data_IF_312325213844
#
_entry.id   IF_312325213844
#
_cell.length_a   1.000
_cell.length_b   1.000
_cell.length_c   1.000
_cell.angle_alpha   90.00
_cell.angle_beta   90.00
_cell.angle_gamma   90.00
#
_symmetry.space_group_name_H-M   'P 1'
#
loop_
_entity.id
_entity.type
_entity.pdbx_description
1 polymer ?
#
# COMPACT_ATOMS: atom_id res chain seq x y z
N UNK A 1 -35.19 -31.55 43.17
CA UNK A 1 -34.64 -32.55 42.10
C UNK A 1 -34.85 -31.39 40.60
N UNK A 2 -33.60 -30.66 40.51
CA UNK A 2 -33.06 -29.58 39.62
C UNK A 2 -32.34 -30.45 38.76
N UNK A 3 -32.22 -31.13 38.23
CA UNK A 3 -31.43 -31.69 37.39
C UNK A 3 -31.64 -31.87 35.53
N UNK A 4 -32.98 -31.30 35.59
CA UNK A 4 -33.14 -31.41 33.49
C UNK A 4 -33.73 -30.16 33.06
N UNK A 5 -33.18 -29.36 32.94
CA UNK A 5 -33.43 -27.62 32.43
C UNK A 5 -32.08 -27.19 31.67
N UNK A 6 -31.13 -28.13 31.55
CA UNK A 6 -30.11 -27.05 30.24
C UNK A 6 -30.00 -28.12 29.20
N UNK A 7 -30.66 -29.42 29.01
CA UNK A 7 -30.79 -30.23 27.39
C UNK A 7 -31.81 -30.59 26.63
N UNK A 8 -32.71 -29.54 26.16
CA UNK A 8 -34.02 -29.72 25.15
C UNK A 8 -33.87 -29.06 23.85
N UNK A 9 -32.79 -29.18 23.44
CA UNK A 9 -33.59 -28.71 21.49
C UNK A 9 -32.79 -27.22 21.34
N UNK A 10 -33.11 -26.42 22.05
CA UNK A 10 -33.16 -24.72 21.37
C UNK A 10 -31.25 -24.04 21.52
N UNK A 11 -30.41 -24.64 22.50
CA UNK A 11 -29.23 -24.48 22.71
C UNK A 11 -28.25 -25.00 21.93
N UNK A 12 -28.63 -26.56 21.55
CA UNK A 12 -27.47 -27.46 21.30
C UNK A 12 -26.89 -26.84 19.45
N UNK A 13 -28.38 -26.77 18.94
CA UNK A 13 -28.50 -26.83 17.55
C UNK A 13 -28.56 -25.50 17.01
N UNK A 14 -28.66 -24.01 18.08
CA UNK A 14 -28.07 -23.00 17.65
C UNK A 14 -26.49 -22.81 17.68
N UNK A 15 -26.07 -23.81 18.26
CA UNK A 15 -24.18 -23.73 18.69
C UNK A 15 -23.94 -24.13 17.45
N UNK A 16 -24.41 -25.63 16.87
CA UNK A 16 -24.14 -26.15 15.74
C UNK A 16 -23.89 -25.08 14.57
N UNK A 17 -25.21 -24.61 14.40
CA UNK A 17 -25.91 -23.53 13.50
C UNK A 17 -24.39 -22.19 13.20
N UNK A 18 -23.95 -21.22 14.49
CA UNK A 18 -23.14 -20.38 14.76
C UNK A 18 -21.90 -21.01 14.25
N UNK A 19 -21.21 -22.32 14.40
CA UNK A 19 -20.19 -22.76 14.45
C UNK A 19 -19.76 -23.11 12.92
N UNK A 20 -21.47 -23.39 12.32
CA UNK A 20 -21.08 -23.29 11.08
C UNK A 20 -21.20 -22.70 10.08
N UNK A 21 -21.59 -21.27 10.84
CA UNK A 21 -21.79 -20.17 10.08
C UNK A 21 -20.03 -19.20 10.31
N UNK A 22 -19.09 -19.81 11.13
CA UNK A 22 -18.34 -19.24 11.31
C UNK A 22 -17.28 -20.09 10.53
N UNK A 23 -17.40 -21.33 10.50
CA UNK A 23 -16.51 -21.91 9.84
C UNK A 23 -16.83 -20.83 8.08
N UNK A 24 -18.27 -21.52 7.71
CA UNK A 24 -17.90 -20.70 6.31
C UNK A 24 -17.44 -19.23 6.61
N UNK A 25 -17.31 -18.63 7.30
CA UNK A 25 -16.56 -17.10 7.43
C UNK A 25 -15.17 -16.78 7.47
N UNK A 26 -14.70 -18.45 7.74
CA UNK A 26 -13.76 -18.13 8.19
C UNK A 26 -12.73 -18.63 6.55
N UNK A 27 -13.31 -19.76 6.08
CA UNK A 27 -13.37 -19.63 4.56
C UNK A 27 -13.20 -18.54 3.72
N UNK A 28 -14.30 -17.83 3.75
CA UNK A 28 -14.73 -16.84 3.12
C UNK A 28 -13.37 -15.66 3.30
N UNK A 29 -12.99 -15.25 4.27
CA UNK A 29 -12.00 -14.72 4.77
C UNK A 29 -10.44 -15.05 4.33
N UNK A 30 -10.06 -16.51 4.02
CA UNK A 30 -9.09 -17.16 3.70
C UNK A 30 -9.09 -16.63 2.19
N UNK A 31 -9.85 -16.60 1.33
CA UNK A 31 -9.91 -16.76 0.41
C UNK A 31 -9.84 -15.18 -0.25
N UNK A 32 -9.88 -14.26 0.39
CA UNK A 32 -10.44 -12.60 0.76
C UNK A 32 -8.82 -12.25 0.92
N UNK A 33 -8.33 -12.74 1.76
CA UNK A 33 -6.65 -12.81 2.34
C UNK A 33 -5.80 -12.92 1.14
N UNK A 34 -6.09 -14.27 0.14
CA UNK A 34 -5.15 -14.64 -0.86
C UNK A 34 -5.40 -13.30 -1.72
N UNK A 35 -6.62 -13.31 -2.15
CA UNK A 35 -6.87 -12.02 -2.91
C UNK A 35 -6.38 -10.92 -2.99
N UNK A 36 -6.33 -10.29 -1.92
CA UNK A 36 -6.01 -9.18 -1.08
C UNK A 36 -4.72 -9.07 -1.50
N UNK A 37 -4.03 -9.97 -1.09
CA UNK A 37 -2.30 -10.06 -0.99
C UNK A 37 -2.12 -10.14 -2.59
N UNK A 38 -2.51 -10.79 -3.24
CA UNK A 38 -2.42 -10.78 -5.15
C UNK A 38 -2.13 -9.44 -5.13
N UNK A 39 -3.25 -8.35 -4.93
CA UNK A 39 -3.77 -7.38 -5.51
C UNK A 39 -2.55 -6.55 -5.02
N UNK A 40 -2.45 -6.05 -3.77
CA UNK A 40 -1.35 -5.49 -2.72
C UNK A 40 -0.32 -5.61 -3.76
N UNK A 41 0.05 -7.49 -3.75
CA UNK A 41 1.64 -7.57 -4.89
C UNK A 41 1.39 -6.46 -6.18
N UNK A 42 0.38 -6.53 -7.16
CA UNK A 42 -0.08 -5.92 -8.39
C UNK A 42 0.34 -4.36 -7.94
N UNK A 43 -0.46 -3.88 -7.11
CA UNK A 43 -0.23 -2.65 -6.72
C UNK A 43 0.78 -2.00 -6.75
N UNK A 44 1.63 -2.74 -5.51
CA UNK A 44 3.42 -2.29 -5.74
C UNK A 44 3.70 -2.29 -6.54
N UNK A 45 3.95 -3.83 -7.84
CA UNK A 45 4.17 -3.51 -9.07
C UNK A 45 3.76 -2.04 -9.91
N UNK A 46 3.22 -1.54 -9.70
CA UNK A 46 2.49 -0.52 -10.61
C UNK A 46 2.64 0.25 -9.89
N UNK A 47 3.30 0.91 -8.80
CA UNK A 47 3.56 1.81 -8.37
C UNK A 47 4.92 1.52 -8.15
N UNK A 48 6.13 0.68 -8.64
CA UNK A 48 7.25 0.87 -8.55
C UNK A 48 7.43 0.93 -10.30
N UNK A 49 6.65 0.23 -10.91
CA UNK A 49 6.90 0.64 -12.42
C UNK A 49 6.80 1.99 -13.25
N UNK A 50 5.53 2.68 -12.38
CA UNK A 50 5.44 4.19 -12.18
C UNK A 50 6.78 5.16 -11.47
N UNK A 51 7.21 4.69 -10.64
CA UNK A 51 8.34 5.87 -9.99
C UNK A 51 9.53 5.58 -10.92
N UNK A 52 9.65 4.03 -11.78
CA UNK A 52 11.07 4.27 -12.60
C UNK A 52 10.50 5.09 -13.90
N UNK A 53 9.30 5.08 -14.33
CA UNK A 53 9.43 5.43 -15.68
C UNK A 53 9.17 7.17 -15.21
N UNK A 54 8.40 7.80 -14.33
CA UNK A 54 8.42 9.13 -13.60
C UNK A 54 10.36 9.43 -13.51
N UNK A 55 11.14 8.70 -12.50
CA UNK A 55 12.54 9.42 -12.26
C UNK A 55 12.98 9.49 -14.00
N UNK A 56 12.84 9.20 -14.80
CA UNK A 56 13.22 8.36 -15.65
C UNK A 56 13.03 10.25 -16.76
N UNK A 57 11.43 10.39 -16.78
CA UNK A 57 10.97 11.28 -16.94
C UNK A 57 11.68 13.03 -16.49
N UNK A 58 11.46 13.04 -15.41
CA UNK A 58 12.43 14.10 -14.79
C UNK A 58 13.55 14.45 -14.91
N UNK A 59 14.46 13.24 -14.91
CA UNK A 59 16.36 13.14 -14.72
C UNK A 59 16.24 13.27 -16.51
N UNK A 60 15.81 12.13 -17.51
CA UNK A 60 16.55 12.58 -18.78
C UNK A 60 15.61 13.30 -19.61
N UNK A 61 14.39 13.97 -19.75
CA UNK A 61 13.46 14.90 -20.25
C UNK A 61 13.17 16.60 -19.69
N UNK A 62 13.30 15.98 -18.25
CA UNK A 62 13.02 17.38 -17.67
C UNK A 62 11.70 17.99 -17.82
N UNK A 63 10.88 16.78 -17.48
CA UNK A 63 8.88 16.54 -17.48
C UNK A 63 8.81 16.83 -16.01
N UNK A 64 7.91 17.89 -16.03
CA UNK A 64 7.37 18.24 -14.41
C UNK A 64 6.17 18.12 -14.67
N UNK A 65 5.43 17.41 -13.88
CA UNK A 65 3.80 17.08 -13.63
C UNK A 65 2.85 18.36 -13.69
N UNK A 66 1.53 18.94 -14.49
CA UNK A 66 1.08 19.71 -14.44
C UNK A 66 0.23 20.70 -13.17
N UNK A 67 0.82 20.36 -12.21
CA UNK A 67 0.50 20.72 -10.67
C UNK A 67 1.54 20.55 -9.96
N UNK A 68 2.81 20.67 -10.33
CA UNK A 68 4.32 20.83 -9.48
C UNK A 68 4.92 21.45 -9.42
N UNK A 69 5.55 22.19 -8.37
CA UNK A 69 6.48 23.03 -8.45
C UNK A 69 7.60 22.55 -8.69
N UNK A 70 8.24 22.85 -9.35
CA UNK A 70 9.74 22.14 -9.20
C UNK A 70 10.96 23.42 -8.94
N UNK A 71 11.81 23.08 -7.50
CA UNK A 71 12.72 23.51 -7.25
C UNK A 71 14.35 23.10 -7.90
N UNK A 72 14.75 24.00 -8.30
CA UNK A 72 16.43 23.47 -8.85
C UNK A 72 17.60 24.77 -7.85
N UNK A 73 18.34 23.44 -7.24
CA UNK A 73 18.98 24.03 -6.26
C UNK A 73 20.44 24.44 -7.23
N UNK A 74 20.87 26.08 -7.81
CA UNK A 74 21.56 26.07 -8.55
C UNK A 74 23.21 26.76 -7.80
N UNK A 75 24.12 26.38 -7.65
CA UNK A 75 24.80 26.71 -6.80
C UNK A 75 25.72 28.11 -6.94
N UNK A 76 25.61 29.12 -6.26
CA UNK A 76 26.09 30.33 -6.71
C UNK A 76 27.34 30.28 -7.30
N UNK A 77 27.46 30.17 -8.87
CA UNK A 77 28.77 30.51 -9.63
C UNK A 77 29.24 32.09 -9.61
N UNK A 78 29.89 32.43 -8.26
CA UNK A 78 30.46 33.65 -8.76
C UNK A 78 31.45 34.06 -7.99
N UNK A 79 32.74 33.06 -7.46
CA UNK A 79 33.69 33.85 -7.67
C UNK A 79 34.92 32.98 -8.92
N UNK A 80 34.58 33.64 -9.73
CA UNK A 80 35.71 33.96 -10.73
C UNK A 80 36.33 34.77 -10.45
N UNK A 81 37.40 34.93 -8.95
CA UNK A 81 38.42 35.88 -9.04
C UNK A 81 39.41 35.51 -9.89
N UNK A 82 39.26 36.47 -11.08
CA UNK A 82 40.31 36.96 -11.67
C UNK A 82 41.30 37.37 -10.89
N UNK A 83 41.98 36.84 -10.39
CA UNK A 83 43.61 37.28 -10.02
C UNK A 83 44.31 37.47 -11.27
N UNK A 84 43.60 38.65 -12.05
CA UNK A 84 44.36 39.34 -13.11
C UNK A 84 44.45 40.59 -12.29
N UNK A 85 46.00 40.92 -11.67
CA UNK A 85 46.57 41.87 -12.09
C UNK A 85 47.44 41.46 -11.52
N UNK A 86 48.62 41.49 -12.78
CA UNK A 86 50.02 41.84 -12.83
C UNK A 86 49.92 43.41 -13.01
N UNK A 87 51.24 43.96 -12.89
CA UNK A 87 52.71 43.27 -12.54
C UNK A 87 52.79 43.23 -11.27
#
# INVERSE_FOLDING_TARGET
MVGQLMLSDNGFSRTQELRSAVQSQHLENESLQERNFSLEAEVLNLKNGRAAAEERARTDLGMIGKSETFFQVVPASGERLVADVRP
#
